data_IF_370509456493
#
_entry.id   IF_370509456493
#
_cell.length_a   1.000
_cell.length_b   1.000
_cell.length_c   1.000
_cell.angle_alpha   90.00
_cell.angle_beta   90.00
_cell.angle_gamma   90.00
#
_symmetry.space_group_name_H-M   'P 1'
#
loop_
_entity.id
_entity.type
_entity.pdbx_description
1 polymer ?
#
# COMPACT_ATOMS: atom_id res chain seq x y z
N UNK A 1 2.18 26.17 12.03
CA UNK A 1 3.33 25.99 12.50
C UNK A 1 4.45 24.46 11.68
N UNK A 2 5.28 24.73 11.08
CA UNK A 2 5.54 23.25 10.27
C UNK A 2 6.00 22.38 10.82
N UNK A 3 4.98 21.46 10.84
CA UNK A 3 6.57 20.11 11.17
C UNK A 3 7.62 20.36 10.59
N UNK A 4 8.63 20.02 10.67
CA UNK A 4 9.79 19.52 9.44
C UNK A 4 9.99 18.21 9.42
N UNK A 5 9.16 17.83 7.64
CA UNK A 5 9.30 16.64 7.48
C UNK A 5 10.88 16.08 7.02
N UNK A 6 12.01 16.54 8.33
CA UNK A 6 13.34 16.03 8.18
C UNK A 6 13.11 14.91 8.29
N UNK A 7 13.50 13.61 7.35
CA UNK A 7 13.91 12.52 7.96
C UNK A 7 13.68 11.78 8.99
N UNK A 8 12.09 11.23 8.61
CA UNK A 8 11.76 10.04 9.57
C UNK A 8 12.01 8.82 8.45
N UNK A 9 13.38 7.97 8.92
CA UNK A 9 12.95 6.38 8.55
C UNK A 9 11.94 5.96 9.53
N UNK A 10 10.93 5.53 8.33
CA UNK A 10 10.01 4.83 9.60
C UNK A 10 10.58 3.95 10.33
N UNK A 11 10.66 4.11 11.52
CA UNK A 11 11.04 3.03 12.71
C UNK A 11 10.79 1.42 12.30
N UNK A 12 11.14 0.10 12.49
CA UNK A 12 10.36 -0.83 12.53
C UNK A 12 9.70 -0.83 13.58
N UNK A 13 8.30 -2.01 13.64
CA UNK A 13 7.71 -2.23 15.02
C UNK A 13 8.99 -3.32 14.96
N UNK A 14 8.70 -3.27 16.71
CA UNK A 14 9.34 -4.70 17.24
C UNK A 14 8.49 -6.05 16.74
N UNK A 15 9.77 -6.86 16.48
CA UNK A 15 9.31 -8.18 15.34
C UNK A 15 8.04 -8.93 16.85
N UNK A 16 6.89 -9.11 16.09
CA UNK A 16 5.92 -9.69 16.43
C UNK A 16 6.58 -11.24 16.65
N UNK A 17 5.81 -11.69 17.73
CA UNK A 17 5.64 -13.11 18.21
C UNK A 17 5.31 -14.13 17.22
N UNK A 18 4.43 -13.85 16.42
CA UNK A 18 3.43 -14.40 15.32
C UNK A 18 2.84 -13.31 14.30
N UNK A 19 2.42 -13.54 12.64
CA UNK A 19 1.40 -13.04 11.98
C UNK A 19 0.50 -13.74 11.65
N UNK A 20 -0.27 -12.79 11.06
CA UNK A 20 -1.51 -13.87 10.12
C UNK A 20 -1.74 -13.10 8.84
N UNK A 21 -1.43 -13.79 7.96
CA UNK A 21 -2.06 -13.54 6.76
C UNK A 21 -2.89 -13.78 6.53
N UNK A 22 -3.58 -12.84 5.47
CA UNK A 22 -4.64 -12.90 4.66
C UNK A 22 -4.56 -13.70 3.50
N UNK A 23 -5.75 -14.56 2.97
CA UNK A 23 -5.90 -15.12 1.50
C UNK A 23 -6.56 -15.25 1.11
N UNK A 24 -7.39 -14.47 2.03
CA UNK A 24 -9.09 -13.76 1.60
C UNK A 24 -8.80 -12.17 1.08
N UNK A 25 -7.47 -11.61 1.32
CA UNK A 25 -7.42 -10.06 0.77
C UNK A 25 -7.72 -10.11 -0.62
N UNK A 26 -7.76 -10.09 -1.71
CA UNK A 26 -8.06 -10.56 -3.09
C UNK A 26 -9.79 -10.76 -3.33
N UNK A 27 -9.67 -9.38 -4.37
CA UNK A 27 -10.97 -9.29 -4.88
C UNK A 27 -11.00 -10.39 -6.00
N UNK A 28 -12.24 -11.35 -5.79
CA UNK A 28 -12.90 -11.67 -7.19
C UNK A 28 -12.26 -13.61 -7.06
N UNK A 29 -10.89 -13.58 -6.36
CA UNK A 29 -10.53 -15.16 -6.43
C UNK A 29 -10.35 -15.74 -5.15
N UNK A 30 -10.21 -17.45 -5.00
CA UNK A 30 -9.23 -17.84 -4.58
C UNK A 30 -7.90 -17.60 -4.25
N UNK A 31 -7.48 -17.60 -3.18
CA UNK A 31 -5.97 -17.79 -2.62
C UNK A 31 -5.44 -19.19 -1.79
N UNK A 32 -4.81 -20.27 -2.65
CA UNK A 32 -4.72 -21.34 -2.29
C UNK A 32 -3.04 -21.46 -1.51
N UNK A 33 -3.02 -21.67 0.18
CA UNK A 33 -2.17 -22.31 0.71
C UNK A 33 -0.85 -22.96 0.13
N UNK A 34 0.60 -22.89 -0.42
CA UNK A 34 1.06 -23.48 -1.09
C UNK A 34 1.87 -24.15 0.25
N UNK A 35 2.07 -24.02 1.18
CA UNK A 35 2.59 -24.61 2.98
C UNK A 35 1.53 -25.25 3.72
N UNK A 36 2.41 -26.12 4.68
CA UNK A 36 1.38 -26.57 5.48
C UNK A 36 2.03 -26.59 6.83
N UNK A 37 1.03 -26.71 7.60
CA UNK A 37 1.03 -26.58 9.20
C UNK A 37 2.34 -27.69 9.55
N UNK A 38 2.58 -26.72 10.10
CA UNK A 38 4.37 -27.31 10.81
C UNK A 38 5.47 -26.97 9.95
N UNK A 39 5.17 -26.89 8.68
CA UNK A 39 5.86 -26.34 7.75
C UNK A 39 7.01 -25.12 7.78
N UNK A 40 8.75 -25.19 8.46
CA UNK A 40 9.29 -23.45 8.03
C UNK A 40 9.23 -23.19 6.74
N UNK A 41 9.09 -21.34 6.96
CA UNK A 41 9.43 -20.19 5.98
C UNK A 41 10.61 -19.59 6.50
N UNK A 42 11.11 -18.93 5.14
CA UNK A 42 11.79 -17.82 5.30
C UNK A 42 10.81 -16.70 5.45
N UNK A 43 12.22 -15.58 5.72
CA UNK A 43 11.27 -14.49 4.97
C UNK A 43 11.08 -14.01 3.56
N UNK A 44 9.94 -13.76 2.87
CA UNK A 44 9.68 -13.57 1.53
C UNK A 44 9.49 -15.08 0.82
N UNK A 45 9.82 -16.09 1.61
CA UNK A 45 9.23 -17.51 0.70
C UNK A 45 7.66 -17.11 0.48
N UNK A 46 6.90 -17.93 -0.74
CA UNK A 46 5.52 -17.99 -1.31
C UNK A 46 4.51 -18.76 -0.21
N UNK A 47 3.57 -18.35 0.47
CA UNK A 47 2.55 -18.53 1.70
C UNK A 47 1.10 -19.12 0.70
N UNK A 48 1.09 -18.58 -0.38
CA UNK A 48 -0.57 -18.73 -1.44
C UNK A 48 -0.26 -18.22 -2.77
N UNK A 49 -1.11 -18.45 -3.39
CA UNK A 49 -1.33 -17.68 -4.52
C UNK A 49 -2.82 -18.16 -5.05
N UNK A 50 -2.94 -16.44 -5.43
CA UNK A 50 -4.66 -16.61 -6.10
C UNK A 50 -4.85 -17.09 -7.38
N UNK A 51 -5.57 -17.36 -7.73
CA UNK A 51 -6.17 -17.37 -9.32
C UNK A 51 -6.03 -16.47 -10.32
N UNK A 52 -5.44 -15.23 -9.75
CA UNK A 52 -5.27 -14.26 -10.81
C UNK A 52 -4.01 -14.00 -10.86
N UNK A 53 -2.77 -14.92 -10.23
CA UNK A 53 -1.31 -15.13 -9.90
C UNK A 53 -0.37 -14.49 -9.18
N UNK A 54 -1.58 -13.53 -7.90
CA UNK A 54 -0.82 -12.66 -7.22
C UNK A 54 -0.06 -13.67 -5.83
N UNK A 55 0.83 -13.69 -5.45
CA UNK A 55 1.47 -14.36 -4.22
C UNK A 55 1.10 -13.46 -2.86
N UNK A 56 0.80 -14.07 -1.97
CA UNK A 56 1.53 -13.92 -0.53
C UNK A 56 2.66 -14.52 -0.43
N UNK A 57 3.09 -13.92 0.93
CA UNK A 57 4.45 -13.87 1.17
C UNK A 57 4.75 -14.22 2.47
N UNK A 58 5.64 -15.57 2.86
CA UNK A 58 5.92 -15.11 5.03
C UNK A 58 6.22 -13.54 4.85
N UNK A 59 5.74 -13.08 5.73
CA UNK A 59 6.31 -11.52 6.48
C UNK A 59 7.34 -11.82 7.54
N UNK A 60 7.90 -13.10 8.12
CA UNK A 60 8.52 -13.33 9.22
C UNK A 60 9.01 -14.73 8.68
N UNK A 61 10.42 -15.19 9.01
CA UNK A 61 10.57 -16.24 9.05
C UNK A 61 10.13 -16.97 10.16
N UNK A 62 10.05 -18.32 9.80
CA UNK A 62 9.64 -18.99 11.15
C UNK A 62 9.21 -20.31 10.51
N UNK A 63 7.66 -20.62 11.66
CA UNK A 63 7.33 -21.88 11.38
C UNK A 63 5.63 -21.74 10.77
N UNK A 64 4.68 -22.45 10.05
CA UNK A 64 3.68 -22.56 9.49
C UNK A 64 2.47 -22.98 11.09
N UNK A 65 2.41 -21.78 11.58
CA UNK A 65 1.49 -22.46 13.00
C UNK A 65 -0.15 -23.15 12.84
N UNK A 66 -0.85 -22.70 11.42
CA UNK A 66 -1.71 -22.92 10.97
C UNK A 66 -2.08 -22.42 9.75
N UNK A 67 -3.14 -23.23 8.96
CA UNK A 67 -3.88 -23.24 8.03
C UNK A 67 -4.90 -23.36 7.93
N UNK A 68 -5.83 -21.85 7.66
CA UNK A 68 -7.07 -21.89 8.12
C UNK A 68 -8.13 -21.33 6.71
N UNK A 69 -8.99 -21.35 6.45
CA UNK A 69 -9.95 -20.77 5.66
C UNK A 69 -9.99 -19.37 5.78
N UNK A 70 -8.86 -18.71 3.97
CA UNK A 70 -9.33 -17.59 3.99
C UNK A 70 -7.52 -16.85 4.81
N UNK A 71 -6.76 -17.60 5.61
CA UNK A 71 -5.89 -17.10 6.66
C UNK A 71 -4.37 -18.05 6.79
N UNK A 72 -2.89 -18.14 7.08
CA UNK A 72 -2.67 -18.91 7.37
C UNK A 72 -1.60 -17.78 8.88
N UNK A 73 -1.12 -18.66 9.69
CA UNK A 73 0.06 -18.28 11.08
C UNK A 73 1.16 -18.56 10.98
N UNK A 74 1.79 -17.71 10.79
CA UNK A 74 3.50 -17.82 11.13
C UNK A 74 3.71 -17.53 12.66
N UNK A 75 4.48 -18.31 13.07
CA UNK A 75 5.13 -18.04 14.57
C UNK A 75 6.59 -17.90 13.78
N UNK A 76 7.09 -16.63 14.68
CA UNK A 76 8.16 -15.95 14.21
C UNK A 76 9.26 -16.41 14.90
N UNK A 77 10.57 -17.06 13.86
CA UNK A 77 11.61 -17.30 14.71
C UNK A 77 12.30 -16.75 15.35
N UNK A 78 12.45 -14.70 14.96
CA UNK A 78 13.16 -13.70 15.55
C UNK A 78 14.85 -14.15 14.74
N UNK A 79 14.56 -14.79 13.44
CA UNK A 79 16.16 -15.06 12.38
C UNK A 79 16.43 -14.13 11.49
N UNK A 80 14.63 -13.70 10.98
CA UNK A 80 14.67 -12.78 9.39
C UNK A 80 15.73 -13.78 8.57
N UNK A 81 15.62 -14.75 8.67
CA UNK A 81 16.08 -15.69 7.18
C UNK A 81 15.79 -15.63 6.09
N UNK A 82 16.11 -14.64 5.57
CA UNK A 82 15.83 -14.84 3.89
C UNK A 82 15.46 -15.82 2.92
N UNK A 83 14.70 -15.88 2.17
CA UNK A 83 13.86 -16.63 1.09
C UNK A 83 14.64 -16.11 -0.24
N UNK A 84 14.30 -16.77 -0.94
CA UNK A 84 14.83 -16.68 -2.48
C UNK A 84 14.96 -15.26 -3.24
N UNK A 85 15.50 -14.44 -2.85
CA UNK A 85 16.18 -12.94 -3.50
C UNK A 85 15.18 -12.81 -5.16
N UNK A 86 14.52 -11.96 -5.81
CA UNK A 86 14.26 -11.41 -7.26
C UNK A 86 15.88 -11.12 -7.20
N UNK A 87 16.38 -11.18 -8.55
CA UNK A 87 17.71 -10.17 -8.56
C UNK A 87 17.04 -8.61 -9.12
N UNK A 88 17.57 -7.44 -8.34
CA UNK A 88 17.32 -6.47 -8.90
C UNK A 88 17.49 -5.74 -9.78
N UNK A 89 16.40 -5.39 -10.75
CA UNK A 89 16.55 -4.25 -12.32
C UNK A 89 17.21 -3.40 -11.65
N UNK A 90 17.98 -2.95 -12.83
CA UNK A 90 19.20 -1.33 -12.59
C UNK A 90 18.13 -0.36 -13.45
N UNK A 91 17.35 -0.90 -14.18
CA UNK A 91 16.60 -0.76 -15.65
C UNK A 91 15.41 -1.27 -16.20
N UNK A 92 14.60 -0.54 -16.68
CA UNK A 92 13.35 -1.36 -17.51
C UNK A 92 13.72 -1.00 -19.00
N UNK A 93 15.15 -0.10 -19.39
CA UNK A 93 15.34 -0.24 -20.86
C UNK A 93 15.37 -1.39 -21.57
N UNK A 94 15.44 -1.71 -22.60
CA UNK A 94 15.20 -2.96 -23.64
C UNK A 94 14.56 -4.16 -22.95
N UNK A 95 13.69 -4.19 -21.57
CA UNK A 95 13.04 -5.14 -20.72
C UNK A 95 11.45 -5.06 -21.55
N UNK A 96 11.57 -6.20 -21.60
CA UNK A 96 10.15 -6.73 -22.60
C UNK A 96 9.28 -6.26 -20.80
N UNK A 97 7.60 -6.13 -21.79
CA UNK A 97 6.82 -5.99 -20.54
C UNK A 97 5.99 -7.01 -19.70
N UNK A 98 5.98 -8.24 -20.17
CA UNK A 98 5.46 -9.64 -19.65
C UNK A 98 6.04 -9.87 -18.69
N UNK A 99 7.33 -10.36 -18.72
CA UNK A 99 8.32 -10.49 -17.54
C UNK A 99 8.35 -9.58 -16.56
N UNK A 100 8.04 -8.47 -16.46
CA UNK A 100 7.48 -7.28 -15.41
C UNK A 100 6.42 -7.32 -15.04
N UNK A 101 5.49 -7.70 -15.60
CA UNK A 101 4.06 -8.14 -15.41
C UNK A 101 4.27 -9.26 -14.00
N UNK A 102 4.83 -10.50 -14.66
CA UNK A 102 4.70 -11.61 -14.19
C UNK A 102 5.21 -10.89 -12.84
N UNK A 103 6.56 -10.55 -12.89
CA UNK A 103 7.60 -10.14 -11.18
C UNK A 103 6.77 -9.45 -10.51
N UNK A 104 5.82 -8.25 -10.75
CA UNK A 104 4.88 -7.52 -9.79
C UNK A 104 3.84 -8.55 -9.54
N UNK A 105 3.15 -9.52 -10.17
CA UNK A 105 2.08 -10.26 -10.15
C UNK A 105 3.10 -11.44 -8.62
N UNK A 106 4.43 -11.96 -9.31
CA UNK A 106 4.77 -12.87 -8.09
C UNK A 106 5.46 -11.85 -7.08
N UNK A 107 4.98 -10.94 -6.95
CA UNK A 107 5.53 -9.67 -5.38
C UNK A 107 4.31 -9.67 -4.75
N UNK A 108 3.09 -10.68 -5.36
CA UNK A 108 1.88 -10.08 -4.62
C UNK A 108 1.34 -8.32 -4.43
N UNK A 109 1.46 -7.71 -5.10
CA UNK A 109 1.11 -6.63 -5.16
C UNK A 109 -0.51 -6.28 -5.42
N UNK A 110 -1.16 -5.58 -4.32
CA UNK A 110 -2.87 -5.92 -4.85
C UNK A 110 -3.21 -3.60 -5.25
N UNK A 111 -4.20 -3.71 -5.53
CA UNK A 111 -4.87 -2.31 -5.76
C UNK A 111 -5.33 -2.05 -4.95
N UNK A 112 -5.81 -0.94 -4.02
CA UNK A 112 -6.95 -0.47 -3.52
C UNK A 112 -7.96 -1.25 -3.57
N UNK A 113 -8.88 -1.59 -4.40
CA UNK A 113 -9.95 -2.30 -4.52
C UNK A 113 -9.45 -4.11 -3.92
N UNK A 114 -8.35 -4.63 -3.92
CA UNK A 114 -7.59 -5.68 -3.47
C UNK A 114 -7.60 -6.97 -5.21
N UNK A 115 -7.81 -5.94 -6.05
CA UNK A 115 -7.16 -6.96 -7.57
C UNK A 115 -5.49 -6.96 -7.50
N UNK A 116 -5.20 -7.57 -8.17
CA UNK A 116 -3.72 -8.17 -8.64
C UNK A 116 -3.19 -7.02 -9.79
N UNK A 117 -2.37 -5.72 -8.83
CA UNK A 117 -1.86 -5.27 -9.40
C UNK A 117 -1.26 -5.06 -10.73
N UNK A 118 -0.75 -6.06 -11.31
CA UNK A 118 -0.47 -5.98 -12.83
C UNK A 118 -1.51 -6.09 -13.68
N UNK A 119 -2.72 -6.49 -13.58
CA UNK A 119 -3.94 -6.11 -13.87
C UNK A 119 -4.32 -4.81 -14.23
N UNK A 120 -4.60 -4.07 -13.33
CA UNK A 120 -4.43 -2.37 -13.67
C UNK A 120 -3.38 -1.66 -14.57
N UNK A 121 -2.27 -2.22 -14.99
CA UNK A 121 -1.42 -2.16 -15.93
C UNK A 121 -1.59 -2.28 -17.16
N UNK A 122 -2.60 -1.45 -17.70
CA UNK A 122 -2.88 -1.67 -19.16
C UNK A 122 -2.86 -0.17 -19.85
N UNK A 123 -2.59 -0.16 -21.29
CA UNK A 123 -2.18 1.00 -22.11
C UNK A 123 -3.19 2.09 -21.23
N UNK A 124 -2.69 3.52 -21.37
CA UNK A 124 -3.72 4.36 -20.83
C UNK A 124 -3.47 5.47 -21.74
N UNK A 125 -4.33 6.38 -21.44
CA UNK A 125 -4.73 8.13 -22.13
C UNK A 125 -3.52 8.65 -20.68
N UNK A 126 -3.89 8.78 -19.52
CA UNK A 126 -3.20 9.18 -18.94
C UNK A 126 -2.83 8.09 -17.27
N UNK A 127 -1.73 8.84 -16.99
CA UNK A 127 -1.75 8.16 -15.28
C UNK A 127 -2.15 9.49 -14.16
N UNK A 128 -2.37 8.71 -13.05
CA UNK A 128 -2.70 9.87 -11.95
C UNK A 128 -2.15 9.16 -10.88
N UNK A 129 -1.60 10.19 -9.71
CA UNK A 129 -0.93 9.94 -8.58
C UNK A 129 -1.82 10.70 -7.55
N UNK A 130 -2.28 10.09 -6.48
CA UNK A 130 -2.76 10.67 -5.78
C UNK A 130 -2.02 11.09 -4.25
N UNK A 131 -1.75 12.11 -4.02
CA UNK A 131 -0.97 12.45 -2.69
C UNK A 131 -2.15 12.96 -1.72
N UNK A 132 -3.34 12.71 -1.44
CA UNK A 132 -4.25 13.58 -0.95
C UNK A 132 -4.25 14.03 0.70
N UNK A 133 -3.89 12.95 1.22
CA UNK A 133 -3.79 12.57 2.59
C UNK A 133 -2.33 13.17 3.32
N UNK A 134 -3.01 13.17 4.56
CA UNK A 134 -1.70 14.14 5.61
C UNK A 134 -0.92 12.66 5.89
N UNK A 135 -1.91 11.50 6.61
CA UNK A 135 -0.95 9.81 6.32
C UNK A 135 -0.44 9.75 4.88
N UNK A 136 -0.51 9.80 4.12
CA UNK A 136 0.35 9.46 3.02
C UNK A 136 1.44 10.10 3.00
N UNK A 137 1.57 11.58 3.24
CA UNK A 137 2.31 12.43 3.39
C UNK A 137 3.26 12.05 4.16
N UNK A 138 2.91 11.54 5.63
CA UNK A 138 3.82 11.25 6.51
C UNK A 138 4.67 9.97 6.35
N UNK A 139 4.14 9.31 5.91
CA UNK A 139 4.99 8.29 5.26
C UNK A 139 5.94 8.22 4.42
N UNK A 140 5.20 8.52 2.57
CA UNK A 140 5.52 8.41 1.19
C UNK A 140 6.31 9.64 0.90
N UNK A 141 6.28 10.63 1.82
CA UNK A 141 7.39 11.92 1.62
C UNK A 141 8.62 11.30 2.01
N UNK A 142 9.06 10.36 3.01
CA UNK A 142 10.23 9.70 2.28
C UNK A 142 10.86 8.88 2.04
N UNK A 143 9.37 8.53 1.28
CA UNK A 143 9.84 7.58 0.41
C UNK A 143 9.71 7.90 -0.98
N UNK A 144 9.92 9.49 -1.70
CA UNK A 144 9.65 9.93 -2.19
C UNK A 144 10.67 9.47 -3.68
N UNK A 145 11.31 9.39 -3.56
CA UNK A 145 12.06 8.62 -4.57
C UNK A 145 11.48 7.06 -4.68
N UNK A 146 11.05 6.30 -4.12
CA UNK A 146 10.02 5.02 -4.56
C UNK A 146 8.86 5.33 -5.06
N UNK A 147 8.02 6.32 -4.90
CA UNK A 147 7.11 6.84 -5.20
C UNK A 147 7.35 7.17 -6.54
N UNK A 148 8.07 8.07 -7.06
CA UNK A 148 8.48 8.82 -8.33
C UNK A 148 9.00 7.23 -9.06
N UNK A 149 10.17 7.07 -8.96
CA UNK A 149 10.68 5.70 -9.28
C UNK A 149 9.84 4.46 -10.14
N UNK A 150 8.80 4.33 -8.70
CA UNK A 150 7.39 3.61 -9.74
C UNK A 150 6.74 3.85 -10.32
N UNK A 151 6.31 5.37 -10.08
CA UNK A 151 5.54 6.29 -11.70
C UNK A 151 6.11 5.79 -12.93
N UNK A 152 7.45 5.65 -12.72
CA UNK A 152 8.48 6.47 -13.98
C UNK A 152 8.24 5.07 -14.45
N UNK A 153 8.75 3.98 -13.67
CA UNK A 153 8.45 2.31 -13.80
C UNK A 153 6.65 1.90 -14.87
N UNK A 154 6.29 2.65 -14.19
CA UNK A 154 4.55 2.70 -14.50
C UNK A 154 4.30 3.05 -16.08
N UNK A 155 5.06 4.41 -16.06
CA UNK A 155 5.17 5.20 -17.28
C UNK A 155 5.93 4.95 -18.62
N UNK A 156 6.71 3.46 -18.28
CA UNK A 156 7.22 2.48 -19.29
C UNK A 156 6.58 1.64 -19.70
N UNK A 157 5.30 1.01 -18.91
CA UNK A 157 4.49 0.05 -18.80
C UNK A 157 3.31 0.49 -19.53
N UNK A 158 3.00 1.25 -19.35
CA UNK A 158 1.52 1.59 -19.64
C UNK A 158 1.77 2.80 -20.82
N UNK A 159 2.49 3.23 -20.99
CA UNK A 159 3.21 4.61 -21.81
C UNK A 159 2.30 5.55 -21.98
N UNK A 160 1.39 6.61 -21.10
CA UNK A 160 0.59 7.88 -21.02
C UNK A 160 1.25 8.24 -21.65
N UNK A 161 0.41 9.79 -22.20
CA UNK A 161 0.95 11.00 -22.52
C UNK A 161 1.26 11.81 -21.74
N UNK A 162 0.62 11.67 -20.08
CA UNK A 162 0.78 12.63 -19.04
C UNK A 162 0.94 12.05 -17.86
N UNK A 163 1.12 12.24 -17.02
CA UNK A 163 0.97 11.97 -15.64
C UNK A 163 -0.15 13.31 -14.86
N UNK A 164 -1.16 12.85 -14.38
CA UNK A 164 -2.02 13.97 -13.50
C UNK A 164 -1.52 13.92 -12.13
N UNK A 165 -0.87 14.88 -10.97
CA UNK A 165 -0.21 14.81 -9.84
C UNK A 165 -1.77 15.64 -9.31
N UNK A 166 -1.93 14.55 -8.38
CA UNK A 166 -2.78 15.47 -7.11
C UNK A 166 -2.24 15.21 -5.78
N UNK A 167 -2.09 16.35 -5.58
CA UNK A 167 -1.28 16.48 -3.98
C UNK A 167 -1.87 17.75 -3.27
N UNK A 168 -1.92 17.31 -1.87
CA UNK A 168 -2.35 18.29 -1.17
C UNK A 168 -1.14 19.80 -0.62
N UNK A 169 -1.62 20.84 -0.83
CA UNK A 169 -0.77 21.96 -1.08
C UNK A 169 0.54 21.85 -0.16
N UNK A 170 0.10 21.39 1.13
CA UNK A 170 0.92 21.44 2.49
C UNK A 170 2.65 20.79 2.09
N UNK A 171 2.38 19.75 0.65
CA UNK A 171 2.89 18.86 0.24
C UNK A 171 3.59 19.20 -1.07
N UNK A 172 3.71 20.53 -1.31
CA UNK A 172 4.67 20.82 -2.62
C UNK A 172 5.91 20.46 -3.04
N UNK A 173 6.62 19.90 -2.40
CA UNK A 173 8.15 19.10 -2.73
C UNK A 173 7.82 17.74 -3.46
N UNK A 174 6.32 17.53 -3.42
CA UNK A 174 5.97 16.63 -4.54
C UNK A 174 6.11 16.82 -5.91
N UNK A 175 5.29 17.84 -5.68
CA UNK A 175 5.31 18.84 -7.76
C UNK A 175 6.86 18.74 -7.93
N UNK A 176 7.72 19.79 -7.31
CA UNK A 176 8.91 20.16 -7.75
C UNK A 176 9.84 18.52 -7.96
N UNK A 177 9.45 17.45 -7.39
CA UNK A 177 10.37 16.50 -7.56
C UNK A 177 9.37 15.39 -8.57
N UNK A 178 8.07 15.54 -9.11
CA UNK A 178 7.78 14.73 -9.83
C UNK A 178 8.04 15.60 -11.01
N UNK A 179 8.08 16.92 -11.44
CA UNK A 179 8.68 17.75 -12.48
C UNK A 179 10.04 16.82 -13.06
N UNK A 180 10.78 16.64 -12.25
CA UNK A 180 12.31 15.50 -13.01
C UNK A 180 12.07 14.28 -13.56
N UNK A 181 10.20 13.88 -13.56
CA UNK A 181 10.29 13.16 -14.53
C UNK A 181 10.09 13.51 -16.26
N UNK A 182 11.00 12.13 -16.83
CA UNK A 182 10.95 12.83 -18.48
C UNK A 182 10.03 12.79 -18.80
N UNK A 183 8.64 13.39 -18.32
CA UNK A 183 7.32 13.06 -19.50
C UNK A 183 6.37 14.20 -18.65
N UNK A 184 5.22 14.56 -19.73
CA UNK A 184 4.75 15.84 -18.99
C UNK A 184 3.47 15.30 -18.12
N UNK A 185 4.06 16.33 -16.89
CA UNK A 185 3.20 16.48 -15.45
C UNK A 185 2.46 17.77 -15.42
N UNK A 186 1.22 17.71 -15.12
CA UNK A 186 0.04 18.14 -14.61
C UNK A 186 -0.38 18.41 -13.49
N UNK A 187 -0.33 18.89 -12.66
CA UNK A 187 0.34 19.13 -11.24
C UNK A 187 -1.23 19.91 -10.67
N UNK A 188 -1.88 19.21 -9.57
CA UNK A 188 -3.24 19.89 -9.16
C UNK A 188 -2.88 20.41 -7.88
N UNK A 189 -2.68 21.46 -6.83
CA UNK A 189 -2.69 21.36 -5.54
C UNK A 189 -4.13 21.47 -4.95
N UNK A 190 -4.68 20.62 -3.97
CA UNK A 190 -6.22 20.79 -3.31
C UNK A 190 -5.52 21.13 -1.97
N UNK A 191 -6.69 20.86 -1.24
CA UNK A 191 -6.71 21.54 0.41
C UNK A 191 -7.66 20.37 1.49
N UNK A 192 -6.56 19.71 1.97
CA UNK A 192 -6.87 18.78 2.70
C UNK A 192 -8.22 17.68 2.32
N UNK A 193 -8.97 18.01 1.55
CA UNK A 193 -10.08 16.70 1.08
C UNK A 193 -9.59 16.29 0.39
N UNK A 194 -9.94 14.71 -0.15
CA UNK A 194 -9.96 14.19 -1.78
C UNK A 194 -11.14 15.53 -2.51
N UNK A 195 -10.79 16.01 -3.14
CA UNK A 195 -12.13 16.76 -4.17
C UNK A 195 -12.68 14.95 -4.68
N UNK A 196 -14.13 15.50 -5.24
CA UNK A 196 -14.40 14.74 -6.28
C UNK A 196 -13.91 15.37 -7.42
N UNK A 197 -12.55 14.19 -7.14
CA UNK A 197 -11.46 14.02 -8.41
C UNK A 197 -11.90 14.35 -9.67
N UNK A 198 -13.30 13.42 -10.04
CA UNK A 198 -13.91 13.65 -11.31
C UNK A 198 -14.35 15.30 -11.17
N UNK A 199 -14.83 15.70 -10.11
CA UNK A 199 -15.42 17.46 -10.71
C UNK A 199 -13.97 18.02 -11.14
N UNK A 200 -13.10 17.60 -10.57
CA UNK A 200 -11.55 18.45 -11.04
C UNK A 200 -10.93 18.32 -12.11
N UNK A 201 -11.27 16.83 -12.68
CA UNK A 201 -10.77 16.41 -14.13
C UNK A 201 -11.59 16.69 -15.23
N UNK A 202 -12.79 15.97 -15.40
CA UNK A 202 -13.49 16.46 -15.85
C UNK A 202 -14.30 17.53 -15.74
N UNK A 203 -14.24 18.55 -15.29
CA UNK A 203 -15.53 19.46 -14.89
C UNK A 203 -16.37 18.81 -14.37
N UNK A 204 -16.79 17.40 -14.41
CA UNK A 204 -18.38 16.99 -13.83
C UNK A 204 -18.27 16.04 -13.02
N UNK A 205 -19.04 15.66 -12.01
CA UNK A 205 -18.86 14.24 -11.73
C UNK A 205 -19.05 13.07 -12.78
N UNK A 206 -18.78 12.22 -12.26
CA UNK A 206 -18.80 11.07 -13.18
C UNK A 206 -20.28 10.75 -13.21
N UNK A 207 -20.88 10.09 -14.27
CA UNK A 207 -21.94 9.56 -14.45
C UNK A 207 -21.42 8.50 -13.72
N UNK A 208 -23.01 7.24 -12.65
CA UNK A 208 -22.79 6.27 -12.26
C UNK A 208 -22.52 5.43 -12.79
N UNK A 209 -21.41 4.17 -12.38
CA UNK A 209 -20.70 3.17 -13.36
C UNK A 209 -19.43 4.08 -14.04
N UNK A 210 -19.12 4.96 -14.04
CA UNK A 210 -18.10 5.21 -15.14
C UNK A 210 -17.16 5.35 -14.28
N UNK A 211 -15.99 4.53 -14.61
CA UNK A 211 -14.51 4.58 -13.82
C UNK A 211 -13.35 5.81 -14.54
N UNK A 212 -12.63 5.70 -13.74
CA UNK A 212 -11.54 6.70 -14.00
C UNK A 212 -10.99 5.61 -15.34
N UNK A 213 -10.83 4.50 -15.43
CA UNK A 213 -10.29 3.29 -16.45
C UNK A 213 -11.21 3.67 -17.55
N UNK A 214 -12.62 3.60 -17.60
CA UNK A 214 -13.21 3.84 -19.11
C UNK A 214 -12.87 5.40 -19.58
N UNK A 215 -12.28 6.16 -18.43
CA UNK A 215 -11.90 7.87 -19.12
C UNK A 215 -10.80 7.51 -20.06
N UNK A 216 -9.70 6.32 -19.86
CA UNK A 216 -8.35 5.77 -20.23
C UNK A 216 -7.10 6.25 -19.00
N UNK A 217 -7.74 6.39 -17.62
CA UNK A 217 -7.25 7.02 -16.54
C UNK A 217 -6.87 6.22 -15.99
N UNK A 218 -5.76 5.83 -15.47
CA UNK A 218 -5.20 4.85 -14.49
C UNK A 218 -4.53 5.52 -13.03
N UNK A 219 -5.41 5.53 -11.87
CA UNK A 219 -5.45 6.10 -10.83
C UNK A 219 -4.20 5.61 -9.89
N UNK A 220 -3.07 5.34 -9.26
CA UNK A 220 -2.51 5.30 -8.13
C UNK A 220 -2.22 5.74 -7.22
N UNK A 221 -2.36 5.10 -6.07
CA UNK A 221 -1.69 5.42 -4.53
C UNK A 221 0.05 5.82 -4.44
N UNK A 222 0.34 6.58 -3.28
CA UNK A 222 2.00 6.25 -3.22
C UNK A 222 2.41 4.96 -3.29
N UNK A 223 1.38 4.34 -2.26
CA UNK A 223 1.48 3.12 -1.77
C UNK A 223 2.24 2.29 -2.90
N UNK A 224 1.13 2.01 -3.99
CA UNK A 224 1.25 0.94 -4.93
C UNK A 224 2.44 1.44 -6.08
N UNK A 225 2.51 2.25 -5.86
CA UNK A 225 3.83 3.13 -6.81
C UNK A 225 5.21 2.56 -5.79
N UNK A 226 5.14 2.77 -4.82
CA UNK A 226 6.73 2.75 -3.83
C UNK A 226 6.53 0.93 -3.56
N UNK A 227 5.40 0.25 -3.63
CA UNK A 227 5.47 -0.94 -3.95
C UNK A 227 6.16 -1.59 -5.06
N UNK A 228 5.12 -1.34 -6.28
CA UNK A 228 5.97 -1.23 -7.56
C UNK A 228 7.51 -1.28 -7.48
N UNK A 229 7.66 -0.17 -7.32
CA UNK A 229 9.31 0.23 -7.09
C UNK A 229 9.88 -0.36 -6.27
N UNK A 230 9.56 -0.92 -5.09
CA UNK A 230 10.36 -2.31 -4.39
C UNK A 230 10.61 -3.81 -5.16
N UNK A 231 9.42 -3.84 -5.73
CA UNK A 231 9.39 -5.28 -6.65
C UNK A 231 10.93 -4.98 -7.70
N UNK A 232 10.06 -3.84 -8.74
CA UNK A 232 11.11 -4.19 -9.37
C UNK A 232 12.85 -3.42 -9.50
N UNK A 233 12.81 -2.86 -8.38
CA UNK A 233 14.42 -2.16 -8.50
C UNK A 233 15.10 -2.58 -7.74
N UNK A 234 14.54 -3.48 -6.28
CA UNK A 234 14.82 -3.86 -5.13
C UNK A 234 14.94 -5.20 -5.13
N UNK A 235 13.61 -6.07 -6.18
CA UNK A 235 13.14 -7.75 -6.21
C UNK A 235 13.04 -7.85 -5.01
N UNK A 236 12.01 -6.97 -4.23
CA UNK A 236 11.47 -7.11 -2.76
C UNK A 236 10.04 -8.02 -2.85
N UNK A 237 9.35 -9.22 -2.33
CA UNK A 237 8.24 -9.42 -2.63
C UNK A 237 7.32 -8.57 -1.43
N UNK A 238 6.08 -8.26 -1.30
CA UNK A 238 5.45 -7.48 -0.80
C UNK A 238 5.14 -8.04 0.86
N UNK A 239 6.30 -7.99 1.82
CA UNK A 239 6.03 -8.28 2.84
C UNK A 239 6.00 -7.74 4.41
N UNK A 240 6.05 -6.28 3.71
CA UNK A 240 5.72 -5.11 5.16
C UNK A 240 5.74 -3.92 4.05
N UNK A 241 5.00 -2.71 5.27
CA UNK A 241 4.34 -1.66 4.54
C UNK A 241 4.60 -0.55 6.12
N UNK A 242 4.49 0.79 5.43
CA UNK A 242 4.73 1.59 6.52
C UNK A 242 3.11 2.16 6.78
N UNK A 243 3.14 1.53 8.22
CA UNK A 243 1.64 2.00 8.88
C UNK A 243 1.60 3.60 9.35
N UNK A 244 0.80 4.42 9.11
CA UNK A 244 0.75 5.96 9.78
C UNK A 244 0.11 5.60 10.62
N UNK A 245 0.10 6.02 11.89
CA UNK A 245 -0.44 5.76 13.25
C UNK A 245 -1.13 6.71 13.95
N UNK A 246 -2.23 7.18 14.02
CA UNK A 246 -2.78 8.68 14.59
C UNK A 246 -3.52 8.45 15.45
N UNK A 247 -4.20 9.13 16.64
CA UNK A 247 -5.13 9.07 17.17
C UNK A 247 -5.42 10.83 18.16
N UNK A 248 -6.12 10.71 18.93
CA UNK A 248 -7.18 12.04 19.31
C UNK A 248 -6.32 12.78 19.63
N UNK A 249 -6.42 14.51 19.62
CA UNK A 249 -5.56 14.97 20.93
C UNK A 249 -4.34 15.27 20.13
N UNK A 250 -3.21 14.52 19.04
CA UNK A 250 -2.54 15.00 18.15
C UNK A 250 -2.59 14.96 16.50
N UNK A 251 -2.02 15.84 16.06
CA UNK A 251 -1.97 16.13 14.61
C UNK A 251 -0.37 15.03 14.40
N UNK A 252 0.00 14.85 15.17
CA UNK A 252 1.21 13.90 15.20
C UNK A 252 1.01 12.46 14.58
N UNK A 253 1.53 12.23 13.63
CA UNK A 253 1.74 10.63 12.92
C UNK A 253 3.07 9.86 13.47
N UNK A 254 2.71 8.81 14.30
CA UNK A 254 3.52 7.90 14.36
C UNK A 254 3.83 7.04 12.85
N UNK A 255 4.93 7.00 12.42
CA UNK A 255 4.95 6.00 11.25
C UNK A 255 6.23 4.60 11.54
N UNK A 256 5.13 3.50 11.20
CA UNK A 256 6.23 2.46 11.89
C UNK A 256 6.66 1.73 10.25
N UNK A 257 7.57 1.16 9.91
CA UNK A 257 7.33 0.20 9.43
C UNK A 257 7.41 -1.61 9.66
N UNK A 258 5.81 -2.36 9.41
CA UNK A 258 5.67 -3.36 9.89
C UNK A 258 5.38 -4.89 9.19
N UNK A 259 5.96 -5.78 9.37
CA UNK A 259 5.44 -6.89 8.70
C UNK A 259 3.98 -6.90 8.22
N UNK A 260 3.82 -7.52 7.19
CA UNK A 260 2.14 -7.58 6.53
C UNK A 260 1.53 -8.94 7.50
N UNK A 261 0.23 -8.72 8.35
CA UNK A 261 -0.27 -9.60 9.29
C UNK A 261 0.54 -9.67 11.16
N UNK A 262 0.93 -8.53 10.77
CA UNK A 262 1.22 -7.59 12.30
C UNK A 262 -0.29 -7.07 12.70
N UNK A 263 -0.74 -7.59 14.63
CA UNK A 263 -1.94 -6.92 14.74
C UNK A 263 -1.69 -5.73 15.17
N UNK A 264 -3.13 -4.66 14.61
CA UNK A 264 -3.39 -3.32 15.23
C UNK A 264 -3.01 -3.55 16.88
N UNK A 265 -3.20 -4.13 17.62
CA UNK A 265 -2.51 -4.34 18.78
C UNK A 265 -1.31 -4.11 19.15
N UNK A 266 -0.20 -4.89 18.23
CA UNK A 266 1.06 -4.81 18.13
C UNK A 266 1.35 -3.80 17.53
N UNK A 267 0.61 -2.88 16.61
CA UNK A 267 1.22 -1.28 16.03
C UNK A 267 1.22 -0.83 17.36
N UNK A 268 -0.56 -0.78 17.94
CA UNK A 268 -0.58 0.50 18.85
C UNK A 268 0.82 0.34 20.21
N UNK A 269 1.08 -0.94 20.51
CA UNK A 269 2.01 -0.73 21.61
C UNK A 269 3.58 -0.38 21.11
N UNK A 270 3.56 -0.68 19.66
CA UNK A 270 4.72 0.29 19.52
C UNK A 270 4.79 1.52 19.31
N UNK A 271 3.40 2.00 19.11
CA UNK A 271 3.52 3.57 19.16
C UNK A 271 3.26 4.15 20.37
N UNK A 272 3.06 3.37 21.28
CA UNK A 272 2.88 3.68 23.01
C UNK A 272 1.84 4.02 23.46
N UNK A 273 0.70 3.69 22.19
CA UNK A 273 -0.59 3.78 22.29
C UNK A 273 -1.94 2.58 22.61
N UNK A 274 -2.82 3.22 23.62
CA UNK A 274 -3.81 2.14 23.45
C UNK A 274 -5.49 2.67 23.43
N UNK A 275 -5.85 2.04 22.43
CA UNK A 275 -7.40 2.60 22.08
C UNK A 275 -8.63 1.70 22.36
N UNK A 276 -9.59 1.70 22.65
CA UNK A 276 -10.90 0.80 22.74
C UNK A 276 -11.51 0.29 21.07
N UNK A 277 -11.34 1.22 20.19
CA UNK A 277 -11.50 1.39 19.17
C UNK A 277 -10.49 1.74 17.73
N UNK A 278 -10.36 1.38 16.83
CA UNK A 278 -9.30 1.61 15.91
C UNK A 278 -10.11 1.73 14.62
N UNK A 279 -9.90 2.96 13.95
CA UNK A 279 -10.28 2.35 12.16
C UNK A 279 -8.40 2.00 11.45
N UNK A 280 -8.80 0.69 10.70
CA UNK A 280 -7.50 0.15 10.06
C UNK A 280 -8.33 0.62 8.90
N UNK A 281 -7.30 1.15 7.59
CA UNK A 281 -7.21 2.04 6.74
C UNK A 281 -7.94 2.74 6.45
N UNK A 282 -8.46 3.79 5.41
CA UNK A 282 -8.98 4.99 5.30
C UNK A 282 -10.43 5.35 5.76
N UNK A 283 -11.42 6.67 5.90
CA UNK A 283 -12.39 6.83 5.72
C UNK A 283 -13.37 6.51 5.12
N UNK A 284 -13.04 5.90 3.66
CA UNK A 284 -13.71 5.19 2.61
C UNK A 284 -14.04 3.65 3.04
N UNK A 285 -12.71 3.06 2.90
CA UNK A 285 -12.52 1.80 2.74
C UNK A 285 -12.30 1.00 4.05
N UNK A 286 -11.81 1.67 5.37
CA UNK A 286 -11.94 1.26 7.02
C UNK A 286 -12.33 0.31 7.03
N UNK A 287 -11.86 -0.85 8.29
CA UNK A 287 -12.53 -1.08 9.25
C UNK A 287 -12.76 -0.61 10.65
N UNK A 288 -13.88 -0.90 10.76
CA UNK A 288 -13.80 -0.37 12.78
C UNK A 288 -13.38 -1.36 13.33
N UNK A 289 -12.15 -1.64 13.90
CA UNK A 289 -11.72 -2.60 14.72
C UNK A 289 -12.46 -2.25 16.82
N UNK A 290 -13.37 -3.14 16.83
CA UNK A 290 -13.33 -3.31 18.48
C UNK A 290 -12.41 -4.09 19.60
N UNK A 291 -11.71 -4.84 18.58
CA UNK A 291 -10.82 -5.91 19.12
C UNK A 291 -9.33 -5.34 18.54
N UNK A 292 -8.20 -5.24 18.80
CA UNK A 292 -7.18 -4.76 17.96
C UNK A 292 -6.17 -6.36 17.68
N UNK A 293 -6.92 -7.10 17.38
CA UNK A 293 -6.41 -8.60 17.53
C UNK A 293 -6.35 -8.89 15.69
N UNK A 294 -7.07 -8.05 14.98
CA UNK A 294 -6.79 -7.99 13.97
C UNK A 294 -5.89 -7.66 12.97
N UNK A 295 -5.11 -8.30 11.98
CA UNK A 295 -3.92 -8.30 11.70
C UNK A 295 -4.24 -7.08 10.07
N UNK A 296 -2.98 -6.60 9.96
CA UNK A 296 -2.68 -5.73 9.21
C UNK A 296 -2.37 -6.49 7.96
N UNK A 297 -3.52 -5.96 6.89
CA UNK A 297 -4.15 -6.87 5.31
C UNK A 297 -2.75 -5.88 4.67
N UNK A 298 -2.52 -5.85 3.53
CA UNK A 298 -2.20 -5.86 2.43
C UNK A 298 -2.35 -4.05 1.91
N UNK A 299 -3.71 -3.66 2.28
CA UNK A 299 -4.10 -2.27 1.67
C UNK A 299 -4.15 -1.58 3.12
N UNK A 300 -4.06 -1.86 4.14
CA UNK A 300 -4.19 -1.06 5.49
C UNK A 300 -2.94 -0.63 5.54
N UNK A 301 -2.71 0.94 5.06
CA UNK A 301 -1.50 2.21 5.12
C UNK A 301 -1.97 2.50 6.48
N UNK A 302 -2.71 2.77 7.22
CA UNK A 302 -3.37 3.40 7.83
C UNK A 302 -4.26 3.22 9.08
N UNK A 303 -3.75 3.68 10.81
CA UNK A 303 -4.26 3.01 12.01
C UNK A 303 -4.36 4.16 12.74
N UNK A 304 -5.84 4.25 13.12
CA UNK A 304 -6.61 5.77 13.47
C UNK A 304 -7.10 5.29 15.10
N UNK A 305 -6.83 5.62 16.19
CA UNK A 305 -7.22 5.83 17.07
C UNK A 305 -8.46 6.53 17.61
N UNK A 306 -9.52 5.80 17.71
CA UNK A 306 -11.06 6.46 17.66
C UNK A 306 -11.70 6.66 18.95
N UNK A 307 -11.73 8.28 19.32
CA UNK A 307 -12.23 8.31 20.59
C UNK A 307 -13.94 7.85 21.04
N UNK A 308 -14.51 7.32 21.20
CA UNK A 308 -15.71 6.79 22.00
C UNK A 308 -16.97 7.90 21.74
N UNK A 309 -16.61 8.90 20.98
CA UNK A 309 -17.90 10.20 20.48
C UNK A 309 -18.21 9.53 18.92
N UNK A 310 -19.14 9.14 19.28
CA UNK A 310 -19.88 8.66 17.75
C UNK A 310 -19.40 9.22 16.59
N UNK A 311 -18.95 8.40 16.16
CA UNK A 311 -18.78 8.43 14.54
C UNK A 311 -20.63 8.70 13.99
N UNK A 312 -20.74 9.72 13.17
CA UNK A 312 -21.75 10.63 12.93
C UNK A 312 -21.32 9.73 11.19
N UNK A 313 -22.30 8.96 10.84
CA UNK A 313 -22.36 8.47 9.60
C UNK A 313 -22.28 10.16 8.78
N UNK A 314 -21.65 10.29 7.89
CA UNK A 314 -21.75 11.13 6.77
C UNK A 314 -23.09 11.08 6.10
N UNK A 315 -24.34 11.94 6.85
CA UNK A 315 -25.14 12.29 6.09
C UNK A 315 -25.49 12.30 4.57
N UNK A 316 -26.10 12.04 3.90
CA UNK A 316 -26.75 12.05 2.19
C UNK A 316 -26.42 13.28 1.56
N UNK A 317 -25.03 13.63 1.72
CA UNK A 317 -25.10 15.19 1.12
C UNK A 317 -25.23 15.26 -0.72
#
# INVERSE_FOLDING_TARGET
MRVPLSSVAAAAVPAPGAVLLYLDDFAGGLCRPVVAEGQTVRLGDPVGVSDGGAWVHASVSGTVRAVRTGALIVENDFRSTPGRSVEPLSSLEGVAREPVLRRLSRAGLLTADGAPLPEKLQPCHALALTVLTEAEAAVYFALLHQVLGGVRAMGRLVQPRKLLLFYDRRFRPVEKAARRLQFPVEAVAVDGAAPELDQRLTGRRLDAGVTWGDLGCLVFSPREAAALFAAIYLGQPYVQQAVAISGPGRREWTVRMAPLGTSAAHLLAAAHRTAPTVLLGDAATGRILRRPDTALGKRDGLLTCLTGRTLTPAGPG
#
